data_IF_671079365827
#
_entry.id   IF_671079365827
#
_cell.length_a   1.000
_cell.length_b   1.000
_cell.length_c   1.000
_cell.angle_alpha   90.00
_cell.angle_beta   90.00
_cell.angle_gamma   90.00
#
_symmetry.space_group_name_H-M   'P 1'
#
loop_
_entity.id
_entity.type
_entity.pdbx_description
1 polymer ?
#
# COMPACT_ATOMS: atom_id res chain seq x y z
N UNK A 1 4.96 57.63 14.08
CA UNK A 1 4.92 55.95 14.75
C UNK A 1 3.92 54.88 14.96
N UNK A 2 3.05 55.16 14.01
CA UNK A 2 1.53 54.26 13.56
C UNK A 2 2.64 53.63 12.51
N UNK A 3 3.21 53.29 11.43
CA UNK A 3 4.12 52.65 10.34
C UNK A 3 4.73 51.48 11.31
N UNK A 4 5.07 51.90 12.04
CA UNK A 4 6.27 50.36 12.73
C UNK A 4 5.23 49.64 13.75
N UNK A 5 4.13 50.31 13.98
CA UNK A 5 2.95 48.95 14.81
C UNK A 5 2.53 48.17 13.59
N UNK A 6 2.40 48.28 12.27
CA UNK A 6 1.70 47.92 11.32
C UNK A 6 2.56 47.18 10.84
N UNK A 7 3.97 47.05 10.89
CA UNK A 7 5.30 46.06 10.54
C UNK A 7 5.79 45.46 11.49
N UNK A 8 5.13 45.92 12.98
CA UNK A 8 5.64 44.62 14.00
C UNK A 8 4.33 43.43 13.90
N UNK A 9 3.33 43.83 13.88
CA UNK A 9 1.68 43.01 13.85
C UNK A 9 1.96 41.56 12.66
N UNK A 10 2.59 42.00 11.49
CA UNK A 10 2.76 41.31 10.15
C UNK A 10 3.95 40.32 10.40
N UNK A 11 5.01 40.95 11.25
CA UNK A 11 5.88 39.51 11.43
C UNK A 11 5.52 38.64 12.38
N UNK A 12 4.58 38.54 13.73
CA UNK A 12 3.70 38.08 14.63
C UNK A 12 2.94 36.77 14.00
N UNK A 13 2.33 37.39 12.69
CA UNK A 13 1.45 36.40 12.18
C UNK A 13 2.07 35.34 11.14
N UNK A 14 3.52 35.32 10.97
CA UNK A 14 4.19 34.48 10.03
C UNK A 14 5.11 33.69 10.96
N UNK A 15 5.00 33.39 11.96
CA UNK A 15 5.37 32.26 13.37
C UNK A 15 5.04 30.52 12.49
N UNK A 16 5.82 30.20 11.58
CA UNK A 16 5.60 28.81 11.02
C UNK A 16 5.16 27.94 12.17
N UNK A 17 3.78 28.20 12.82
CA UNK A 17 3.15 26.84 12.97
C UNK A 17 3.39 25.35 11.72
N UNK A 18 4.61 24.53 12.22
CA UNK A 18 4.83 23.57 11.73
C UNK A 18 3.61 22.28 12.34
N UNK A 19 2.42 21.94 11.93
CA UNK A 19 1.89 21.12 11.80
C UNK A 19 2.71 20.39 11.34
N UNK A 20 3.11 19.11 11.83
CA UNK A 20 3.82 18.22 11.21
C UNK A 20 3.05 17.24 11.21
N UNK A 21 2.52 17.26 9.41
CA UNK A 21 1.96 16.57 8.71
C UNK A 21 2.04 14.98 8.91
N UNK A 22 1.01 14.81 9.29
CA UNK A 22 1.44 12.72 9.70
C UNK A 22 0.49 12.44 8.25
N UNK A 23 1.30 11.18 7.88
CA UNK A 23 0.71 10.60 6.89
C UNK A 23 0.23 9.14 7.30
N UNK A 24 -0.29 8.25 7.51
CA UNK A 24 -1.03 7.05 7.53
C UNK A 24 -1.64 6.43 6.49
N UNK A 25 -1.08 4.96 6.59
CA UNK A 25 -1.83 3.98 5.63
C UNK A 25 -2.06 3.09 6.44
N UNK A 26 -3.19 2.21 6.54
CA UNK A 26 -3.38 0.86 6.88
C UNK A 26 -4.56 -0.06 6.01
N UNK A 27 -3.94 -1.27 5.80
CA UNK A 27 -4.83 -2.12 4.97
C UNK A 27 -5.07 -3.08 5.35
N UNK A 28 -6.59 -4.35 5.35
CA UNK A 28 -7.00 -4.78 6.48
C UNK A 28 -7.64 -6.18 5.46
N UNK A 29 -7.89 -6.83 6.24
CA UNK A 29 -8.22 -8.13 5.40
C UNK A 29 -8.36 -9.51 5.99
N UNK A 30 -10.04 -9.66 6.02
CA UNK A 30 -10.56 -10.66 7.27
C UNK A 30 -11.51 -11.83 6.52
N UNK A 31 -11.79 -12.73 7.20
CA UNK A 31 -12.97 -13.73 6.86
C UNK A 31 -12.58 -14.27 5.65
N UNK A 32 -11.32 -14.47 5.38
CA UNK A 32 -11.12 -15.02 4.60
C UNK A 32 -11.15 -16.45 4.39
N UNK A 33 -11.88 -16.98 3.05
CA UNK A 33 -12.40 -18.11 3.02
C UNK A 33 -13.00 -18.70 1.79
N UNK A 34 -12.93 -20.05 1.39
CA UNK A 34 -13.12 -20.80 -0.09
C UNK A 34 -14.08 -21.63 -0.10
N UNK A 35 -14.61 -21.81 -1.45
CA UNK A 35 -15.02 -22.58 -2.06
C UNK A 35 -15.30 -23.22 -2.76
N UNK A 36 -15.34 -24.64 -2.98
CA UNK A 36 -15.02 -25.96 -3.86
C UNK A 36 -16.57 -26.45 -4.21
N UNK A 37 -16.28 -26.38 -5.76
CA UNK A 37 -17.62 -26.30 -7.24
C UNK A 37 -17.34 -27.49 -7.56
N UNK A 38 -17.88 -28.72 -8.06
CA UNK A 38 -17.65 -29.13 -8.84
C UNK A 38 -18.62 -29.00 -10.10
N UNK A 39 -18.06 -28.79 -10.99
CA UNK A 39 -18.77 -28.19 -12.70
C UNK A 39 -19.14 -29.25 -13.77
N UNK A 40 -18.45 -30.14 -13.16
CA UNK A 40 -19.79 -32.10 -13.76
C UNK A 40 -20.02 -33.20 -13.10
N UNK A 41 -21.04 -32.72 -12.61
CA UNK A 41 -21.77 -33.88 -11.73
C UNK A 41 -21.34 -35.70 -12.66
N UNK A 42 -20.86 -35.22 -13.78
CA UNK A 42 -21.88 -36.38 -14.66
C UNK A 42 -20.25 -37.20 -14.84
N UNK A 43 -19.00 -36.40 -14.63
CA UNK A 43 -17.41 -37.19 -14.70
C UNK A 43 -17.26 -38.81 -14.12
N UNK A 44 -17.79 -38.54 -12.49
CA UNK A 44 -17.70 -39.50 -11.80
C UNK A 44 -16.38 -39.37 -10.87
N UNK A 45 -16.05 -37.57 -10.84
CA UNK A 45 -14.59 -37.16 -10.06
C UNK A 45 -15.41 -36.22 -9.16
N UNK A 46 -15.36 -36.40 -8.13
CA UNK A 46 -15.37 -35.45 -7.27
C UNK A 46 -14.67 -34.32 -7.20
N UNK A 47 -15.17 -33.14 -7.03
CA UNK A 47 -14.39 -31.81 -6.76
C UNK A 47 -13.79 -32.13 -5.44
N UNK A 48 -12.60 -32.23 -5.48
CA UNK A 48 -11.05 -32.10 -4.20
C UNK A 48 -10.42 -31.51 -4.65
N UNK A 49 -9.91 -30.40 -3.33
CA UNK A 49 -8.83 -29.45 -3.17
C UNK A 49 -8.14 -29.96 -2.09
N UNK A 50 -6.77 -30.05 -2.84
CA UNK A 50 -5.79 -30.93 -1.51
C UNK A 50 -4.68 -29.53 -1.66
N UNK A 51 -3.98 -29.51 -0.26
CA UNK A 51 -3.42 -28.33 0.19
C UNK A 51 -1.63 -29.03 0.34
N UNK A 52 -0.82 -27.94 -0.48
CA UNK A 52 0.88 -28.48 0.06
C UNK A 52 1.07 -27.24 0.83
N UNK A 53 1.82 -27.16 1.51
CA UNK A 53 2.81 -25.79 2.24
C UNK A 53 2.10 -24.80 2.55
N UNK A 54 2.82 -23.94 2.82
CA UNK A 54 2.10 -22.59 3.56
C UNK A 54 3.44 -21.63 3.11
N UNK A 55 3.22 -20.69 2.41
CA UNK A 55 4.02 -19.43 2.32
C UNK A 55 3.50 -18.31 2.95
N UNK A 56 4.11 -18.07 4.18
CA UNK A 56 3.78 -16.61 4.69
C UNK A 56 4.98 -15.92 4.92
N UNK A 57 4.70 -14.38 5.08
CA UNK A 57 5.20 -13.76 5.00
C UNK A 57 4.92 -12.43 6.08
N UNK A 58 5.51 -12.15 6.90
CA UNK A 58 5.32 -10.62 7.28
C UNK A 58 6.48 -9.41 7.60
N UNK A 59 6.52 -8.67 7.17
CA UNK A 59 7.49 -8.02 7.08
C UNK A 59 6.95 -6.24 7.36
N UNK A 60 7.87 -5.70 8.32
CA UNK A 60 7.71 -4.22 8.54
C UNK A 60 9.59 -3.57 7.79
N UNK A 61 9.43 -2.08 7.59
CA UNK A 61 10.87 -1.74 7.69
C UNK A 61 10.47 -0.40 7.40
N UNK A 62 11.20 0.37 7.68
CA UNK A 62 12.17 2.01 6.58
C UNK A 62 13.17 2.14 6.25
N UNK A 63 13.01 2.77 5.05
CA UNK A 63 13.95 3.68 4.51
C UNK A 63 14.20 4.66 4.60
N UNK A 64 15.60 5.52 4.47
CA UNK A 64 15.93 6.83 5.64
C UNK A 64 16.10 7.57 4.35
N UNK A 65 15.89 7.06 2.77
CA UNK A 65 15.99 7.87 1.75
C UNK A 65 14.39 7.75 1.31
N UNK A 66 13.61 8.93 0.46
CA UNK A 66 12.57 8.75 -0.30
C UNK A 66 13.30 7.76 -1.49
N UNK A 67 13.88 7.48 -2.00
CA UNK A 67 14.51 7.08 -3.10
C UNK A 67 14.73 5.06 -3.12
N UNK A 68 14.40 5.06 -1.84
CA UNK A 68 14.79 3.04 -1.28
C UNK A 68 16.49 2.98 -1.98
N UNK A 69 16.74 3.81 -2.39
CA UNK A 69 18.48 3.56 -2.67
C UNK A 69 19.22 3.14 -1.89
N UNK A 70 18.80 2.64 -0.85
CA UNK A 70 19.51 1.97 0.77
C UNK A 70 18.69 0.97 0.82
N UNK A 71 18.93 -0.44 1.65
CA UNK A 71 18.82 -1.51 1.70
C UNK A 71 18.04 -1.04 3.56
N UNK A 72 16.31 -1.38 4.00
CA UNK A 72 15.52 -0.41 4.87
C UNK A 72 16.14 -1.14 5.88
N UNK A 73 16.24 -0.06 7.18
CA UNK A 73 17.10 -0.42 7.97
C UNK A 73 16.43 0.76 9.24
N UNK A 74 15.07 0.08 10.14
CA UNK A 74 15.19 -1.39 10.35
C UNK A 74 14.26 -2.07 9.30
N UNK A 75 14.88 -3.54 9.75
CA UNK A 75 13.49 -3.90 8.93
C UNK A 75 14.04 -5.51 10.38
N UNK A 76 12.32 -5.89 9.68
CA UNK A 76 11.73 -7.08 10.75
C UNK A 76 10.89 -7.71 9.68
N UNK A 77 11.11 -8.91 10.04
CA UNK A 77 9.89 -10.25 8.95
C UNK A 77 10.36 -11.19 10.23
N UNK A 78 9.14 -11.70 9.48
CA UNK A 78 8.80 -13.70 10.17
C UNK A 78 7.80 -14.27 8.88
N UNK A 79 8.36 -15.26 8.72
CA UNK A 79 7.62 -16.53 7.76
C UNK A 79 6.49 -17.23 8.69
N UNK A 80 6.03 -16.87 9.29
CA UNK A 80 4.86 -17.36 10.35
C UNK A 80 3.64 -16.59 10.68
N UNK A 81 2.53 -16.97 11.35
CA UNK A 81 1.68 -16.05 11.67
C UNK A 81 2.77 -15.45 12.92
N UNK A 82 2.20 -14.25 12.93
CA UNK A 82 2.15 -13.70 14.33
C UNK A 82 2.48 -11.77 13.99
N UNK A 83 3.04 -11.05 15.22
CA UNK A 83 3.02 -9.69 14.31
C UNK A 83 4.94 -8.68 14.48
N UNK A 84 4.82 -8.00 12.94
CA UNK A 84 6.19 -7.65 13.03
C UNK A 84 5.97 -5.79 13.38
N UNK A 85 6.71 -5.46 13.82
CA UNK A 85 6.97 -3.71 14.22
C UNK A 85 8.66 -3.43 13.61
N UNK A 86 7.86 -2.36 13.48
CA UNK A 86 9.50 -1.10 13.43
C UNK A 86 8.92 0.03 13.30
N UNK A 87 9.73 0.52 14.69
CA UNK A 87 9.79 1.93 15.24
C UNK A 87 11.08 2.90 15.23
N UNK A 88 10.62 4.23 14.15
CA UNK A 88 12.04 5.04 14.37
C UNK A 88 11.57 6.47 14.75
N UNK A 89 12.26 7.42 14.72
CA UNK A 89 12.09 8.86 15.16
C UNK A 89 10.99 9.49 14.32
N UNK A 90 10.93 8.94 12.83
CA UNK A 90 9.92 9.44 12.01
C UNK A 90 8.83 8.74 11.73
N UNK A 91 8.52 7.90 12.82
CA UNK A 91 7.11 6.97 12.59
C UNK A 91 7.50 5.48 13.03
N UNK A 92 6.02 4.54 12.66
CA UNK A 92 5.99 3.35 13.02
C UNK A 92 5.72 2.97 12.00
N UNK A 93 5.72 1.44 11.50
CA UNK A 93 4.79 0.44 10.82
C UNK A 93 4.71 -1.05 11.28
N UNK A 94 3.54 -1.93 11.43
CA UNK A 94 3.36 -2.80 11.70
C UNK A 94 2.73 -3.50 10.49
N UNK A 95 2.98 -5.20 10.43
CA UNK A 95 2.19 -6.41 10.01
C UNK A 95 1.92 -7.33 11.11
N UNK A 96 0.64 -7.50 10.67
CA UNK A 96 0.41 -8.92 11.66
C UNK A 96 -0.48 -9.45 11.14
N UNK A 97 -0.10 -11.03 10.73
CA UNK A 97 -0.92 -12.41 10.10
C UNK A 97 -1.27 -13.50 11.02
N UNK A 98 -2.55 -13.55 10.71
CA UNK A 98 -3.10 -14.90 11.03
C UNK A 98 -3.91 -15.65 10.17
N UNK A 99 -4.45 -16.92 10.70
CA UNK A 99 -4.74 -17.89 9.50
C UNK A 99 -5.93 -17.21 8.54
N UNK A 100 -6.69 -16.53 8.87
CA UNK A 100 -7.94 -16.26 7.98
C UNK A 100 -7.95 -14.42 7.52
N UNK A 101 -6.84 -13.48 8.30
CA UNK A 101 -6.70 -12.24 8.52
C UNK A 101 -5.56 -11.81 8.23
N UNK A 102 -5.23 -10.33 7.78
CA UNK A 102 -4.35 -9.62 7.68
C UNK A 102 -4.61 -8.52 8.26
N UNK A 103 -3.64 -7.68 8.94
CA UNK A 103 -3.53 -6.26 9.34
C UNK A 103 -1.93 -5.37 8.67
N UNK A 104 -2.22 -4.50 7.84
CA UNK A 104 -0.66 -4.01 8.02
C UNK A 104 -1.41 -2.05 8.03
N UNK A 105 -0.62 -1.68 8.79
CA UNK A 105 0.15 0.20 9.13
C UNK A 105 1.26 0.41 8.87
N UNK A 106 1.10 1.65 8.74
CA UNK A 106 2.39 2.77 8.63
C UNK A 106 1.98 4.32 8.91
N UNK A 107 3.00 4.75 9.83
CA UNK A 107 2.78 6.07 10.03
C UNK A 107 4.07 6.76 10.23
N UNK A 108 3.74 7.90 9.42
CA UNK A 108 4.98 8.91 9.46
C UNK A 108 5.09 10.51 9.05
N UNK A 109 5.67 10.91 10.13
CA UNK A 109 5.75 12.36 10.54
C UNK A 109 7.48 12.90 10.33
N UNK A 110 8.13 12.53 9.93
CA UNK A 110 9.17 12.71 9.23
C UNK A 110 9.04 13.26 8.24
N UNK A 111 10.19 14.16 7.66
CA UNK A 111 9.86 15.23 6.51
C UNK A 111 10.85 14.29 5.23
N UNK A 112 11.51 12.94 5.64
CA UNK A 112 12.40 11.88 4.43
C UNK A 112 11.69 10.77 5.31
N UNK A 113 12.03 9.92 4.27
CA UNK A 113 11.83 8.21 4.63
C UNK A 113 10.54 7.94 3.81
N UNK A 114 10.35 6.33 4.11
CA UNK A 114 9.13 6.11 3.82
C UNK A 114 9.27 4.29 4.90
N UNK A 115 8.33 4.45 5.22
CA UNK A 115 7.64 3.37 6.13
C UNK A 115 6.48 2.52 5.42
N UNK A 116 7.02 0.89 5.78
CA UNK A 116 6.53 0.03 5.13
C UNK A 116 5.62 -1.07 5.89
N UNK A 117 4.73 -2.08 5.62
CA UNK A 117 4.43 -2.94 6.52
C UNK A 117 3.44 -4.23 5.23
N UNK A 118 3.87 -5.17 4.78
CA UNK A 118 3.62 -6.19 4.53
C UNK A 118 3.17 -7.74 5.01
N UNK A 119 2.08 -7.55 4.87
CA UNK A 119 1.06 -9.74 5.13
C UNK A 119 1.08 -10.12 3.80
N UNK A 120 1.39 -11.43 3.92
CA UNK A 120 1.26 -12.13 2.99
C UNK A 120 1.08 -13.48 3.39
N UNK A 121 -0.43 -14.29 2.91
CA UNK A 121 -0.41 -15.83 3.21
C UNK A 121 -0.54 -16.19 2.05
N UNK A 122 -0.68 -17.23 1.84
CA UNK A 122 -0.59 -18.07 0.56
C UNK A 122 -0.06 -19.90 1.04
N UNK A 123 -0.99 -20.71 0.24
CA UNK A 123 -0.65 -22.46 -0.34
C UNK A 123 -0.88 -22.73 -1.69
N UNK A 124 -0.05 -23.77 -1.85
CA UNK A 124 0.27 -24.29 -2.48
C UNK A 124 -1.07 -25.25 -2.49
N UNK A 125 -1.56 -25.37 -4.00
CA UNK A 125 -2.59 -26.12 -4.44
C UNK A 125 -2.81 -27.03 -5.71
N UNK A 126 -3.38 -28.61 -5.25
CA UNK A 126 -3.82 -28.89 -6.78
C UNK A 126 -5.43 -29.33 -6.29
N UNK A 127 -5.66 -29.18 -7.77
CA UNK A 127 -7.20 -29.23 -8.19
C UNK A 127 -7.55 -30.10 -8.89
N UNK A 128 -8.70 -30.86 -8.91
CA UNK A 128 -9.18 -31.65 -9.49
C UNK A 128 -9.74 -31.53 -10.88
N UNK A 129 -10.15 -32.51 -12.11
CA UNK A 129 -10.23 -31.92 -13.23
C UNK A 129 -12.16 -31.39 -12.69
N UNK A 130 -12.25 -30.84 -13.71
CA UNK A 130 -13.41 -29.77 -13.73
C UNK A 130 -14.55 -29.41 -12.70
N UNK A 131 -13.34 -29.00 -12.15
CA UNK A 131 -13.92 -28.28 -10.53
C UNK A 131 -13.50 -26.92 -10.45
N UNK A 132 -14.05 -26.01 -9.81
CA UNK A 132 -13.87 -24.32 -9.33
C UNK A 132 -13.40 -23.70 -7.60
N UNK A 133 -12.38 -23.42 -7.82
CA UNK A 133 -12.00 -22.82 -6.52
C UNK A 133 -12.70 -21.58 -6.47
N UNK A 134 -13.02 -20.91 -5.67
CA UNK A 134 -13.67 -19.33 -5.79
C UNK A 134 -13.11 -19.31 -3.74
N UNK A 135 -12.35 -18.23 -3.89
CA UNK A 135 -11.88 -17.32 -2.54
C UNK A 135 -12.78 -16.61 -2.44
N UNK A 136 -12.87 -15.77 -1.26
CA UNK A 136 -13.76 -14.69 -0.53
C UNK A 136 -12.52 -14.25 0.68
N UNK A 137 -12.80 -12.68 0.57
CA UNK A 137 -12.21 -11.93 1.66
C UNK A 137 -13.11 -10.68 1.83
N UNK A 138 -13.11 -9.80 3.16
CA UNK A 138 -13.32 -8.61 2.97
C UNK A 138 -12.32 -7.95 3.12
N UNK A 139 -12.03 -6.68 2.38
CA UNK A 139 -11.02 -5.85 2.65
C UNK A 139 -11.44 -4.53 3.03
N UNK A 140 -10.23 -3.85 3.80
CA UNK A 140 -10.33 -2.53 4.37
C UNK A 140 -8.72 -1.62 3.62
N UNK A 141 -9.12 -0.74 2.88
CA UNK A 141 -7.60 0.05 2.74
C UNK A 141 -8.35 1.45 3.28
N UNK A 142 -7.35 2.79 3.71
CA UNK A 142 -7.18 3.49 3.74
C UNK A 142 -5.83 4.18 4.54
N UNK A 143 -5.72 5.51 3.30
CA UNK A 143 -4.61 6.20 3.26
C UNK A 143 -4.84 7.64 3.72
N UNK A 144 -3.97 8.71 4.08
CA UNK A 144 -3.70 9.78 3.41
C UNK A 144 -2.96 10.30 2.64
N UNK A 145 -3.41 11.69 1.68
CA UNK A 145 -2.51 12.42 1.17
C UNK A 145 -2.41 13.06 0.94
N UNK A 146 -1.37 14.06 1.03
CA UNK A 146 -1.35 15.70 1.07
C UNK A 146 0.09 15.79 -0.49
N UNK A 147 -0.04 17.15 -1.11
CA UNK A 147 1.01 17.33 -1.54
C UNK A 147 2.16 17.03 -1.26
N UNK A 148 2.58 16.61 -0.38
CA UNK A 148 4.20 15.82 0.13
C UNK A 148 4.61 14.77 0.27
N UNK A 149 3.19 14.16 0.77
CA UNK A 149 3.47 12.99 1.73
C UNK A 149 2.17 12.27 1.13
N UNK A 150 2.25 10.75 1.14
CA UNK A 150 1.43 9.70 0.25
C UNK A 150 1.34 8.58 1.81
N UNK A 151 0.20 8.31 1.88
CA UNK A 151 0.07 7.20 2.66
C UNK A 151 -0.65 6.11 1.24
N UNK A 152 -0.69 5.02 1.21
CA UNK A 152 -0.94 3.84 0.52
C UNK A 152 -0.95 3.15 0.77
N UNK A 153 -2.44 2.04 1.13
CA UNK A 153 -2.83 0.78 1.34
C UNK A 153 -3.00 -0.21 0.14
N UNK A 154 -2.72 -1.15 0.34
CA UNK A 154 -3.52 -2.42 -0.76
C UNK A 154 -3.99 -3.24 -0.15
N UNK A 155 -4.90 -4.48 -0.74
CA UNK A 155 -5.64 -5.53 -0.16
C UNK A 155 -5.57 -6.87 -0.98
N UNK A 156 -5.82 -7.79 -1.19
CA UNK A 156 -6.20 -8.57 -2.95
C UNK A 156 -6.22 -10.31 -2.02
N UNK A 157 -6.66 -10.93 -2.54
CA UNK A 157 -7.16 -12.20 -3.00
C UNK A 157 -6.36 -12.45 -4.43
N UNK A 158 -5.93 -13.79 -4.36
CA UNK A 158 -5.14 -14.08 -5.86
C UNK A 158 -5.10 -15.79 -6.06
N UNK A 159 -4.78 -16.17 -6.89
CA UNK A 159 -4.38 -17.41 -7.67
C UNK A 159 -3.13 -17.40 -8.72
N UNK A 160 -1.99 -17.67 -8.54
CA UNK A 160 -1.08 -18.06 -9.35
C UNK A 160 -0.89 -19.44 -9.73
N UNK A 161 -0.92 -19.79 -11.71
CA UNK A 161 -0.48 -20.89 -11.82
C UNK A 161 0.09 -21.38 -12.85
N UNK A 162 0.46 -22.36 -13.45
CA UNK A 162 1.73 -22.67 -14.65
C UNK A 162 2.75 -21.86 -14.47
N UNK A 163 4.06 -22.62 -15.55
CA UNK A 163 5.43 -21.91 -15.31
C UNK A 163 5.14 -20.53 -16.08
N UNK A 164 4.99 -19.91 -16.69
CA UNK A 164 5.11 -18.48 -17.00
C UNK A 164 4.00 -17.55 -16.19
N UNK A 165 3.67 -17.85 -14.85
CA UNK A 165 3.05 -18.00 -13.87
C UNK A 165 1.70 -16.49 -14.09
N UNK A 166 1.08 -17.24 -14.74
CA UNK A 166 -0.54 -16.90 -14.89
C UNK A 166 -1.18 -15.98 -13.53
N UNK A 167 -1.49 -15.40 -13.85
CA UNK A 167 -2.27 -13.96 -12.23
C UNK A 167 -3.44 -13.60 -12.51
N UNK A 168 -4.41 -14.26 -11.52
CA UNK A 168 -5.71 -13.83 -11.40
C UNK A 168 -6.30 -12.87 -10.07
N UNK A 169 -6.45 -12.22 -9.85
CA UNK A 169 -6.18 -11.29 -8.61
C UNK A 169 -7.78 -10.31 -8.78
N UNK A 170 -8.53 -10.59 -7.65
CA UNK A 170 -9.72 -9.24 -6.88
C UNK A 170 -8.84 -8.49 -6.12
N UNK A 171 -8.49 -7.10 -5.82
CA UNK A 171 -8.34 -6.17 -5.03
C UNK A 171 -8.25 -5.38 -4.93
N UNK A 172 -8.14 -4.31 -3.76
CA UNK A 172 -8.15 -3.11 -3.07
C UNK A 172 -6.86 -1.99 -3.11
N UNK A 173 -7.18 -0.92 -3.69
CA UNK A 173 -5.44 -0.17 -2.99
C UNK A 173 -6.92 1.57 -3.17
N UNK A 174 -5.75 2.38 -2.01
CA UNK A 174 -5.92 3.60 -1.57
C UNK A 174 -5.71 4.10 -3.17
N UNK A 175 -6.66 4.77 -3.64
CA UNK A 175 -5.89 5.95 -4.27
C UNK A 175 -6.24 7.14 -3.98
N UNK A 176 -5.49 8.39 -4.30
CA UNK A 176 -5.58 9.60 -3.74
C UNK A 176 -6.00 10.00 -1.66
N UNK A 177 -5.58 9.01 -1.29
CA UNK A 177 -5.92 9.05 0.51
C UNK A 177 -7.47 8.67 0.54
N UNK A 178 -8.04 8.37 -0.51
CA UNK A 178 -9.44 8.15 0.23
C UNK A 178 -9.28 6.59 0.48
N UNK A 179 -10.53 6.26 1.49
CA UNK A 179 -11.23 5.05 2.32
C UNK A 179 -11.71 4.33 1.58
N UNK A 180 -11.37 2.94 1.15
CA UNK A 180 -12.34 2.37 0.67
C UNK A 180 -12.31 1.02 1.23
N UNK A 181 -13.79 0.17 1.56
CA UNK A 181 -14.24 -1.21 1.82
C UNK A 181 -14.96 -2.06 1.18
N UNK A 182 -14.64 -3.04 0.89
CA UNK A 182 -15.37 -4.45 -0.09
C UNK A 182 -15.62 -5.33 0.34
N UNK A 183 -16.19 -6.27 -0.40
CA UNK A 183 -16.10 -7.98 -0.47
C UNK A 183 -14.86 -7.84 -1.43
N UNK A 184 -13.77 -9.02 -1.57
CA UNK A 184 -13.30 -9.37 -2.09
C UNK A 184 -13.85 -11.05 -3.05
N UNK A 185 -13.46 -11.30 -4.36
CA UNK A 185 -13.79 -12.25 -4.80
C UNK A 185 -13.20 -12.79 -6.10
N UNK A 186 -11.91 -13.96 -6.06
CA UNK A 186 -11.54 -14.43 -7.43
C UNK A 186 -11.92 -15.70 -7.82
N UNK A 187 -12.08 -16.18 -8.89
CA UNK A 187 -12.62 -17.68 -8.90
C UNK A 187 -11.51 -18.17 -10.12
N UNK A 188 -10.90 -19.38 -9.81
CA UNK A 188 -10.29 -20.08 -11.00
C UNK A 188 -11.02 -21.46 -10.79
N UNK A 189 -10.85 -21.89 -12.19
CA UNK A 189 -11.50 -23.33 -12.67
C UNK A 189 -10.76 -24.28 -13.72
N UNK A 190 -10.42 -25.47 -13.14
CA UNK A 190 -9.72 -26.20 -13.70
C UNK A 190 -10.57 -26.87 -14.82
N UNK A 191 -9.89 -27.19 -16.07
CA UNK A 191 -10.30 -28.09 -17.19
C UNK A 191 -10.26 -29.88 -17.31
N UNK A 192 -10.24 -30.29 -18.38
CA UNK A 192 -10.40 -31.65 -18.09
C UNK A 192 -8.98 -32.45 -17.69
N UNK A 193 -8.18 -31.61 -17.36
CA UNK A 193 -6.86 -31.68 -16.85
C UNK A 193 -7.23 -30.87 -14.97
N UNK A 194 -6.12 -32.03 -13.94
CA UNK A 194 -6.01 -31.04 -13.39
C UNK A 194 -5.16 -29.66 -12.90
N UNK A 195 -5.40 -29.04 -11.76
CA UNK A 195 -4.45 -27.73 -12.32
C UNK A 195 -3.89 -27.63 -10.91
N UNK A 196 -2.83 -27.20 -11.20
CA UNK A 196 -1.85 -26.98 -9.88
C UNK A 196 -1.28 -25.23 -9.70
N UNK A 197 -1.49 -24.73 -8.50
CA UNK A 197 -0.66 -23.43 -8.48
C UNK A 197 -0.44 -23.04 -6.72
N UNK A 198 -0.64 -21.52 -6.49
CA UNK A 198 -0.60 -21.30 -4.85
C UNK A 198 -2.01 -20.09 -5.36
N UNK A 199 -2.44 -19.87 -4.27
CA UNK A 199 -3.53 -19.07 -3.60
C UNK A 199 -2.98 -18.76 -2.22
N UNK A 200 -4.17 -17.31 -2.26
CA UNK A 200 -3.84 -16.84 -1.01
C UNK A 200 -4.56 -15.44 -1.15
N UNK A 201 -3.85 -14.39 0.10
CA UNK A 201 -4.46 -12.58 0.03
C UNK A 201 -3.01 -12.41 0.99
N UNK A 202 -3.47 -11.10 0.12
CA UNK A 202 -2.12 -10.21 0.65
C UNK A 202 -2.35 -8.32 1.42
N UNK A 203 -1.94 -8.20 2.26
CA UNK A 203 -2.08 -6.51 2.31
C UNK A 203 -0.65 -6.02 2.43
N UNK A 204 -0.77 -4.83 2.00
CA UNK A 204 0.34 -4.26 1.97
C UNK A 204 0.26 -2.63 2.35
N UNK A 205 1.10 -2.05 2.73
CA UNK A 205 0.80 -0.49 3.54
C UNK A 205 2.30 0.36 3.03
N UNK A 206 2.87 1.54 2.42
CA UNK A 206 3.32 2.10 2.18
C UNK A 206 3.23 3.86 2.66
N UNK A 207 4.14 4.21 3.62
CA UNK A 207 3.74 5.83 3.91
C UNK A 207 5.23 6.26 3.83
N UNK A 208 5.08 7.39 3.10
CA UNK A 208 6.26 8.20 1.97
C UNK A 208 5.80 9.59 2.11
N UNK A 209 7.02 10.07 2.45
CA UNK A 209 7.36 11.93 1.60
C UNK A 209 7.48 11.86 -0.08
N UNK A 210 6.68 12.69 -0.93
CA UNK A 210 6.72 12.94 -1.87
C UNK A 210 7.71 14.15 -1.59
N UNK A 211 9.13 13.85 -3.29
CA UNK A 211 10.08 14.98 -3.10
C UNK A 211 9.22 15.91 -4.01
N UNK A 212 8.55 16.92 -3.34
CA UNK A 212 8.18 18.35 -3.81
C UNK A 212 9.33 19.09 -4.42
N UNK A 213 8.77 19.91 -5.36
CA UNK A 213 10.05 20.69 -5.75
C UNK A 213 10.34 21.42 -4.61
N UNK A 214 11.37 21.63 -4.29
CA UNK A 214 11.94 22.25 -3.05
C UNK A 214 11.37 23.87 -3.49
N UNK A 215 11.03 24.65 -2.51
CA UNK A 215 10.51 25.73 -2.11
C UNK A 215 11.76 26.60 -3.26
N UNK A 216 12.63 26.60 -3.27
CA UNK A 216 13.55 27.49 -4.21
C UNK A 216 13.15 27.42 -5.52
N UNK A 217 12.46 26.08 -5.62
CA UNK A 217 11.86 25.75 -7.17
C UNK A 217 10.89 26.47 -7.86
N UNK A 218 9.73 27.30 -6.63
CA UNK A 218 8.56 28.02 -6.85
C UNK A 218 9.60 29.27 -6.70
N UNK A 219 10.52 29.95 -5.59
CA UNK A 219 11.03 31.18 -5.82
C UNK A 219 11.46 31.41 -7.08
N UNK A 220 12.39 30.51 -7.93
CA UNK A 220 13.22 30.15 -9.36
C UNK A 220 12.17 30.91 -10.17
N UNK A 221 10.73 30.13 -10.14
CA UNK A 221 9.55 30.41 -10.97
C UNK A 221 9.05 31.80 -11.02
N UNK A 222 8.43 32.47 -9.84
CA UNK A 222 8.18 33.60 -9.04
C UNK A 222 9.23 34.89 -9.62
N UNK A 223 10.57 34.50 -9.45
CA UNK A 223 11.40 35.22 -9.67
C UNK A 223 12.03 35.21 -11.43
N UNK A 224 11.51 34.40 -12.13
CA UNK A 224 11.86 33.83 -13.32
C UNK A 224 10.21 34.97 -14.19
N UNK A 225 8.83 34.65 -13.29
CA UNK A 225 7.74 35.58 -14.09
C UNK A 225 8.07 36.59 -14.17
N UNK A 226 8.43 37.27 -12.37
CA UNK A 226 8.82 38.83 -12.48
C UNK A 226 9.75 39.05 -13.31
N UNK A 227 10.61 38.27 -13.93
CA UNK A 227 11.75 38.83 -14.57
C UNK A 227 11.22 38.61 -16.05
N UNK A 228 10.70 38.01 -16.83
CA UNK A 228 9.68 38.47 -17.96
C UNK A 228 9.01 39.54 -18.09
N UNK A 229 8.15 39.76 -17.19
CA UNK A 229 7.01 40.91 -16.94
C UNK A 229 7.86 42.38 -16.65
N UNK A 230 9.05 42.05 -16.27
CA UNK A 230 10.08 43.17 -16.34
C UNK A 230 10.40 43.60 -17.70
N UNK A 231 10.93 42.43 -18.09
CA UNK A 231 11.19 42.44 -19.59
C UNK A 231 10.12 42.96 -20.45
N UNK A 232 8.99 42.57 -20.79
CA UNK A 232 8.32 42.82 -21.56
C UNK A 232 7.56 44.21 -21.15
N UNK A 233 7.92 44.62 -19.65
CA UNK A 233 7.17 46.17 -19.63
C UNK A 233 8.48 47.27 -20.15
N UNK A 234 9.64 46.44 -20.31
CA UNK A 234 10.41 47.57 -20.66
C UNK A 234 10.38 47.64 -22.57
N UNK A 235 9.67 46.70 -22.82
CA UNK A 235 9.94 46.98 -24.38
C UNK A 235 8.45 47.98 -24.97
N UNK A 236 7.01 47.69 -24.29
CA UNK A 236 6.37 48.70 -24.38
C UNK A 236 6.40 50.29 -24.40
N UNK A 237 7.74 50.68 -23.51
CA UNK A 237 7.67 51.60 -23.78
C UNK A 237 8.64 52.10 -25.06
#
# INVERSE_FOLDING_TARGET
>A
MQLLALAAAALSLSLPLSTQAQTTANAYLSGFRYELIDLDLNDGIAAQLTLVDTGLNVMAGYYGTPDNSTPPDPFHYLNTEGTVDVTVAAGSATGTLAATSANTSASLQGDQGALFAQALWGRNFTLTPNSRLVLHADAHVDGTRDPTRAGIGYAAVFFTWGDEEFYVEDGLSTYQGDSESRALTVALSSGAEELSGNYGFTTGVYATVTSVPEPSTYAMLVLGLAGIGWSVGRKAK
#
